data_IF_711437512344
#
_entry.id   IF_711437512344
#
_cell.length_a   1.000
_cell.length_b   1.000
_cell.length_c   1.000
_cell.angle_alpha   90.00
_cell.angle_beta   90.00
_cell.angle_gamma   90.00
#
_symmetry.space_group_name_H-M   'P 1'
#
loop_
_entity.id
_entity.type
_entity.pdbx_description
1 polymer ?
#
# COMPACT_ATOMS: atom_id res chain seq x y z
N UNK A 1 3.20 6.94 12.49
CA UNK A 1 4.10 6.70 11.05
C UNK A 1 4.30 8.37 10.94
N UNK A 2 5.92 8.43 10.76
CA UNK A 2 6.35 9.30 9.17
C UNK A 2 5.69 9.33 8.02
N UNK A 3 5.24 10.62 7.46
CA UNK A 3 5.09 10.36 5.66
C UNK A 3 6.49 10.87 5.27
N UNK A 4 6.89 9.83 4.21
CA UNK A 4 8.23 10.24 3.48
C UNK A 4 7.83 10.70 2.41
N UNK A 5 8.44 12.29 1.98
CA UNK A 5 8.22 12.96 0.93
C UNK A 5 8.89 11.79 -0.32
N UNK A 6 8.14 11.98 -1.51
CA UNK A 6 8.50 11.09 -3.19
C UNK A 6 8.94 12.48 -3.66
N UNK A 7 9.95 12.41 -4.10
CA UNK A 7 10.29 13.89 -5.11
C UNK A 7 10.23 13.61 -6.16
N UNK A 8 10.05 12.28 -6.95
CA UNK A 8 9.84 11.97 -7.92
C UNK A 8 9.01 10.75 -8.48
N UNK A 9 8.50 11.07 -9.26
CA UNK A 9 7.17 10.26 -10.28
C UNK A 9 6.99 9.28 -11.11
N UNK A 10 6.30 8.88 -11.63
CA UNK A 10 6.44 7.98 -12.86
C UNK A 10 6.80 8.82 -13.97
N UNK A 11 7.87 8.15 -14.22
CA UNK A 11 8.46 9.18 -15.80
C UNK A 11 9.33 9.99 -15.51
N UNK A 12 10.08 10.22 -13.70
CA UNK A 12 10.87 11.16 -13.31
C UNK A 12 10.62 12.00 -13.40
N UNK A 13 9.34 12.91 -12.99
CA UNK A 13 8.60 14.13 -13.00
C UNK A 13 9.09 14.51 -11.83
N UNK A 14 9.63 15.45 -11.48
CA UNK A 14 9.48 16.45 -9.98
C UNK A 14 8.52 15.96 -9.48
N UNK A 15 8.64 15.42 -8.25
CA UNK A 15 7.19 15.81 -7.35
C UNK A 15 7.38 16.47 -6.01
N UNK A 16 5.97 16.55 -5.29
CA UNK A 16 6.71 17.07 -3.62
C UNK A 16 5.29 16.31 -3.27
N UNK A 17 5.10 15.11 -3.00
CA UNK A 17 4.07 14.22 -2.33
C UNK A 17 4.04 13.33 -1.00
N UNK A 18 3.66 13.99 0.21
CA UNK A 18 3.90 12.90 1.59
C UNK A 18 3.51 11.23 0.85
N UNK A 19 4.24 10.47 0.96
CA UNK A 19 3.82 9.10 1.06
C UNK A 19 3.57 8.35 2.18
N UNK A 20 2.12 8.10 2.52
CA UNK A 20 2.16 7.36 3.79
C UNK A 20 2.05 5.53 3.73
N UNK A 21 3.00 4.85 3.63
CA UNK A 21 2.93 3.76 3.95
C UNK A 21 1.99 2.67 4.79
N UNK A 22 1.61 1.61 4.59
CA UNK A 22 0.39 0.97 5.16
C UNK A 22 0.85 -0.41 5.14
N UNK A 23 0.90 -1.09 6.41
CA UNK A 23 1.02 -2.36 6.00
C UNK A 23 -0.59 -3.64 5.75
N UNK A 24 0.01 -4.19 4.54
CA UNK A 24 -1.37 -4.84 4.38
C UNK A 24 -2.62 -5.64 5.22
N UNK A 25 -2.13 -5.64 6.36
CA UNK A 25 -3.21 -5.80 7.36
C UNK A 25 -4.07 -5.01 7.71
N UNK A 26 -3.45 -3.71 7.91
CA UNK A 26 -4.45 -2.30 8.25
C UNK A 26 -5.40 -2.32 7.28
N UNK A 27 -4.62 -1.73 6.19
CA UNK A 27 -5.59 -1.49 4.85
C UNK A 27 -6.86 -3.00 4.43
N UNK A 28 -6.33 -4.53 4.85
CA UNK A 28 -7.34 -5.51 5.18
C UNK A 28 -8.66 -5.16 5.93
N UNK A 29 -7.71 -4.62 7.57
CA UNK A 29 -8.79 -3.93 8.63
C UNK A 29 -9.53 -3.27 7.76
N UNK A 30 -9.37 -2.33 6.94
CA UNK A 30 -10.60 -1.05 6.81
C UNK A 30 -11.22 -1.26 6.08
N UNK A 31 -10.69 -2.34 5.00
CA UNK A 31 -12.11 -3.15 3.64
C UNK A 31 -12.99 -4.20 4.92
N UNK A 32 -12.38 -4.91 5.53
CA UNK A 32 -13.59 -5.30 6.47
C UNK A 32 -14.36 -4.37 7.14
N UNK A 33 -13.98 -3.76 7.95
CA UNK A 33 -15.09 -2.84 8.62
C UNK A 33 -15.96 -1.75 7.32
N UNK A 34 -15.15 -2.13 6.17
CA UNK A 34 -16.09 -0.90 5.07
C UNK A 34 -17.39 -1.98 4.59
N UNK A 35 -17.43 -3.43 5.22
CA UNK A 35 -17.87 -4.23 4.47
C UNK A 35 -17.83 -5.26 3.06
N UNK A 36 -16.48 -4.99 2.70
CA UNK A 36 -15.66 -5.55 1.37
C UNK A 36 -15.53 -7.31 2.33
N UNK A 37 -15.66 -8.48 1.50
CA UNK A 37 -15.24 -9.85 1.90
C UNK A 37 -13.62 -10.02 1.26
N UNK A 38 -12.54 -10.28 2.30
CA UNK A 38 -11.50 -10.75 2.04
C UNK A 38 -11.43 -11.36 1.22
N UNK A 39 -11.00 -11.83 -0.01
CA UNK A 39 -10.25 -12.85 -0.56
C UNK A 39 -9.33 -13.76 -0.36
N UNK A 40 -8.51 -12.49 -0.58
CA UNK A 40 -7.09 -13.12 -0.48
C UNK A 40 -6.00 -12.28 0.14
N UNK A 41 -5.01 -12.21 0.45
CA UNK A 41 -3.64 -11.70 1.16
C UNK A 41 -2.31 -12.03 0.49
N UNK A 42 -1.69 -11.60 -0.47
CA UNK A 42 -0.53 -12.14 -0.85
C UNK A 42 0.69 -10.88 -0.73
N UNK A 43 1.82 -11.42 0.50
CA UNK A 43 3.09 -10.92 0.30
C UNK A 43 3.78 -10.73 -0.81
N UNK A 44 4.43 -9.62 -0.96
CA UNK A 44 5.42 -9.46 -2.73
C UNK A 44 6.64 -8.59 -1.69
N UNK A 45 7.52 -8.47 -2.36
CA UNK A 45 8.89 -8.21 -2.35
C UNK A 45 9.35 -7.70 -3.75
N UNK A 46 9.09 -5.78 -3.99
CA UNK A 46 9.32 -5.52 -4.93
C UNK A 46 10.72 -4.53 -5.50
N UNK A 47 11.73 -4.98 -4.39
CA UNK A 47 12.70 -4.46 -4.70
C UNK A 47 13.34 -5.43 -3.30
N UNK A 48 15.16 -5.54 -3.48
CA UNK A 48 15.75 -5.69 -2.25
C UNK A 48 15.30 -5.02 -0.83
N UNK A 49 14.97 -5.90 0.74
CA UNK A 49 14.39 -5.30 1.76
C UNK A 49 13.41 -4.77 1.85
N UNK A 50 12.61 -3.98 0.41
CA UNK A 50 11.13 -3.62 0.68
C UNK A 50 10.26 -4.92 0.19
N UNK A 51 9.57 -4.61 1.35
CA UNK A 51 8.11 -5.82 1.59
C UNK A 51 6.95 -4.68 0.95
N UNK A 52 6.56 -5.44 0.32
CA UNK A 52 4.88 -4.86 -0.34
C UNK A 52 3.70 -5.98 0.10
N UNK A 53 2.44 -5.64 -0.25
CA UNK A 53 1.61 -6.71 -0.13
C UNK A 53 0.34 -6.56 -1.04
N UNK A 54 -0.54 -7.61 -1.65
CA UNK A 54 -1.80 -7.10 -2.45
C UNK A 54 -2.93 -7.78 -1.13
N UNK A 55 -3.66 -7.11 -1.07
CA UNK A 55 -5.54 -7.50 -0.36
C UNK A 55 -6.28 -6.98 -1.83
N UNK A 56 -7.19 -8.62 -2.03
CA UNK A 56 -7.83 -8.37 -3.12
C UNK A 56 -9.14 -8.55 -2.40
N UNK A 57 -10.26 -7.82 -2.37
CA UNK A 57 -11.03 -8.20 -1.83
C UNK A 57 -12.45 -7.26 -2.91
N UNK A 58 -14.21 -7.97 -2.27
CA UNK A 58 -15.07 -7.41 -3.53
C UNK A 58 -16.01 -7.04 -2.65
N UNK A 59 -17.37 -6.94 -2.79
CA UNK A 59 -18.54 -6.59 -2.43
C UNK A 59 -19.57 -6.90 -3.21
#
# INVERSE_FOLDING_TARGET
>A
MRAATATEGYGGHPMNVYVHRRPPERVAAWLDAAGFIIEAKMMHRPAPNVEGGFVFAYR
#
